data_IF_703539727027
#
_entry.id   IF_703539727027
#
_cell.length_a   1.000
_cell.length_b   1.000
_cell.length_c   1.000
_cell.angle_alpha   90.00
_cell.angle_beta   90.00
_cell.angle_gamma   90.00
#
_symmetry.space_group_name_H-M   'P 1'
#
loop_
_entity.id
_entity.type
_entity.pdbx_description
1 polymer ?
#
# COMPACT_ATOMS: atom_id res chain seq x y z
N UNK A 1 14.53 19.07 140.16
CA UNK A 1 13.94 18.61 139.04
C UNK A 1 12.21 19.86 139.83
N UNK A 2 11.51 20.24 138.39
CA UNK A 2 10.49 20.64 138.79
C UNK A 2 9.67 19.00 138.82
N UNK A 3 8.88 18.91 139.63
CA UNK A 3 7.74 17.79 139.39
C UNK A 3 6.58 18.66 138.53
N UNK A 4 6.40 18.09 137.68
CA UNK A 4 5.09 18.86 136.28
C UNK A 4 3.89 18.57 137.15
N UNK A 5 3.63 19.26 138.64
CA UNK A 5 2.00 19.29 139.20
C UNK A 5 2.17 20.74 139.12
N UNK A 6 1.33 20.86 138.90
CA UNK A 6 0.42 22.24 139.23
C UNK A 6 -0.35 22.60 140.67
N UNK A 7 -0.06 23.59 141.47
CA UNK A 7 -0.29 23.76 142.71
C UNK A 7 -1.43 24.40 142.84
N UNK A 8 -2.58 23.70 143.57
CA UNK A 8 -3.60 24.49 144.38
C UNK A 8 -3.85 24.59 145.50
N UNK A 9 -4.22 26.00 145.97
CA UNK A 9 -3.87 26.57 147.38
C UNK A 9 -2.90 26.77 147.97
N UNK A 10 -2.81 24.94 148.76
CA UNK A 10 -1.23 25.03 149.35
C UNK A 10 -0.87 24.14 149.14
N UNK A 11 -0.88 23.10 147.57
CA UNK A 11 -0.20 21.90 147.85
C UNK A 11 -0.06 21.27 146.03
N UNK A 12 0.58 20.21 145.98
CA UNK A 12 0.70 19.61 144.39
C UNK A 12 -1.10 19.14 144.26
N UNK A 13 -1.02 19.25 142.93
CA UNK A 13 -2.53 18.76 142.66
C UNK A 13 -2.16 17.15 142.91
N UNK A 14 -3.12 16.64 144.00
CA UNK A 14 -3.11 15.35 144.00
C UNK A 14 -3.85 14.23 143.51
N UNK A 15 -4.26 14.42 142.19
CA UNK A 15 -4.92 13.82 140.92
C UNK A 15 -3.99 14.00 139.93
N UNK A 16 -2.88 14.47 139.49
CA UNK A 16 -1.97 14.95 138.44
C UNK A 16 -0.67 13.88 139.54
N UNK A 17 -0.52 13.74 140.74
CA UNK A 17 0.52 13.12 141.32
C UNK A 17 0.18 11.76 141.63
N UNK A 18 -0.99 11.32 141.50
CA UNK A 18 -1.59 10.24 141.38
C UNK A 18 -1.39 9.42 140.01
N UNK A 19 -1.50 10.35 138.81
CA UNK A 19 -1.89 9.57 137.78
C UNK A 19 -0.27 10.25 137.77
N UNK A 20 0.70 10.59 138.03
CA UNK A 20 2.11 10.10 137.26
C UNK A 20 2.33 9.20 138.18
N UNK A 21 2.66 9.05 139.57
CA UNK A 21 2.97 7.22 139.94
C UNK A 21 2.23 6.26 139.25
N UNK A 22 0.89 6.15 138.97
CA UNK A 22 0.23 5.06 138.24
C UNK A 22 1.42 5.13 136.80
N UNK A 23 1.40 6.25 136.09
CA UNK A 23 2.41 5.99 134.87
C UNK A 23 3.67 5.63 134.84
N UNK A 24 4.18 6.16 136.55
CA UNK A 24 5.47 5.21 136.50
C UNK A 24 5.41 3.84 136.92
N UNK A 25 4.41 3.72 137.58
CA UNK A 25 4.26 2.47 138.21
C UNK A 25 4.14 1.27 136.68
N UNK A 26 3.32 1.76 136.01
CA UNK A 26 3.07 1.30 134.61
C UNK A 26 4.46 1.01 134.01
N UNK A 27 5.38 2.13 133.77
CA UNK A 27 6.85 2.05 133.09
C UNK A 27 7.45 1.24 133.53
N UNK A 28 7.60 1.00 135.12
CA UNK A 28 8.18 -0.28 135.88
C UNK A 28 7.97 -1.66 135.53
N UNK A 29 6.87 -1.81 135.48
CA UNK A 29 6.04 -3.11 134.78
C UNK A 29 6.48 -3.29 133.84
N UNK A 30 6.14 -2.24 132.99
CA UNK A 30 6.75 -2.30 131.00
C UNK A 30 8.42 -3.00 131.24
N UNK A 31 9.30 -2.13 131.89
CA UNK A 31 10.36 -2.25 131.64
C UNK A 31 11.00 -3.65 132.71
N UNK A 32 10.12 -3.79 133.69
CA UNK A 32 10.45 -5.49 133.97
C UNK A 32 9.73 -6.74 132.94
N UNK A 33 8.74 -6.15 132.45
CA UNK A 33 8.20 -7.74 131.46
C UNK A 33 9.57 -7.52 130.32
N UNK A 34 9.42 -5.95 129.96
CA UNK A 34 10.95 -6.02 128.83
C UNK A 34 12.11 -7.13 129.28
N UNK A 35 12.19 -6.53 130.28
CA UNK A 35 13.83 -7.38 131.05
C UNK A 35 13.49 -9.08 131.29
N UNK A 36 12.14 -9.49 131.78
CA UNK A 36 12.37 -11.07 131.83
C UNK A 36 11.78 -11.51 130.23
N UNK A 37 11.40 -10.65 129.04
CA UNK A 37 11.11 -11.29 128.26
C UNK A 37 13.05 -11.30 127.19
N UNK A 38 13.58 -10.15 127.62
CA UNK A 38 15.12 -10.38 126.78
C UNK A 38 15.65 -11.09 127.68
N UNK A 39 15.66 -11.62 129.07
CA UNK A 39 16.17 -12.63 129.87
C UNK A 39 15.61 -14.01 129.46
N UNK A 40 14.01 -14.21 128.91
CA UNK A 40 13.82 -15.70 128.39
C UNK A 40 14.68 -15.56 127.29
N UNK A 41 14.73 -14.54 126.40
CA UNK A 41 14.95 -14.82 124.74
C UNK A 41 16.69 -15.48 124.64
N UNK A 42 17.37 -14.63 125.81
CA UNK A 42 18.72 -14.83 126.33
C UNK A 42 18.73 -16.54 126.79
N UNK A 43 18.33 -16.83 127.67
CA UNK A 43 18.21 -18.74 127.91
C UNK A 43 17.80 -19.24 126.40
N UNK A 44 16.72 -18.98 126.04
CA UNK A 44 16.73 -19.58 124.96
C UNK A 44 17.52 -20.13 123.90
N UNK A 45 18.15 -18.63 123.10
CA UNK A 45 19.32 -18.80 122.02
C UNK A 45 20.69 -19.46 123.15
N UNK A 46 21.21 -19.16 124.28
CA UNK A 46 21.95 -20.25 124.84
C UNK A 46 21.86 -21.96 124.73
N UNK A 47 20.68 -21.79 125.00
CA UNK A 47 20.23 -23.24 125.08
C UNK A 47 19.91 -24.03 122.85
N UNK A 48 19.95 -22.98 122.59
CA UNK A 48 20.26 -23.10 120.58
C UNK A 48 21.77 -23.13 120.35
N UNK A 49 22.45 -22.81 121.20
CA UNK A 49 24.07 -22.42 120.97
C UNK A 49 24.62 -23.72 121.73
N UNK A 50 24.10 -24.41 122.81
CA UNK A 50 24.84 -25.38 123.13
C UNK A 50 24.03 -26.78 122.16
N UNK A 51 23.49 -26.64 122.05
CA UNK A 51 22.30 -27.46 121.00
C UNK A 51 23.31 -27.74 120.12
N UNK A 52 23.81 -26.52 119.28
CA UNK A 52 24.43 -26.18 117.74
C UNK A 52 25.72 -27.01 118.23
N UNK A 53 26.56 -26.59 119.55
CA UNK A 53 27.75 -26.92 119.84
C UNK A 53 27.74 -28.49 120.16
N UNK A 54 26.86 -29.48 120.33
CA UNK A 54 26.77 -30.79 120.91
C UNK A 54 26.79 -31.44 119.67
N UNK A 55 25.55 -30.91 118.58
CA UNK A 55 25.61 -31.43 116.67
C UNK A 55 27.30 -31.50 116.51
N UNK A 56 27.92 -30.04 116.25
CA UNK A 56 29.34 -29.91 115.78
C UNK A 56 30.10 -30.74 116.56
N UNK A 57 30.26 -31.37 117.56
CA UNK A 57 30.88 -32.04 118.25
C UNK A 57 31.04 -33.57 117.66
N UNK A 58 29.32 -33.84 117.47
CA UNK A 58 28.81 -34.79 117.50
C UNK A 58 29.80 -35.33 115.72
N UNK A 59 29.32 -34.29 114.61
CA UNK A 59 30.10 -34.40 113.48
C UNK A 59 31.33 -34.48 113.07
N UNK A 60 32.08 -33.97 114.40
CA UNK A 60 32.96 -33.83 114.32
C UNK A 60 34.05 -35.26 115.05
N UNK A 61 33.42 -35.62 115.39
CA UNK A 61 33.73 -37.57 115.87
C UNK A 61 33.60 -38.30 115.18
N UNK A 62 32.57 -38.01 114.31
CA UNK A 62 32.16 -38.81 113.05
C UNK A 62 33.26 -38.08 111.85
N UNK A 63 33.87 -37.76 111.56
CA UNK A 63 34.85 -37.25 110.71
C UNK A 63 35.89 -37.93 111.19
N UNK A 64 36.56 -37.53 112.28
CA UNK A 64 37.70 -37.86 112.88
C UNK A 64 37.52 -39.35 112.74
N UNK A 65 36.65 -40.35 112.97
CA UNK A 65 36.10 -41.59 112.70
C UNK A 65 36.52 -42.05 111.34
N UNK A 66 36.09 -41.24 110.34
CA UNK A 66 36.36 -41.40 108.55
C UNK A 66 36.96 -41.02 108.30
N UNK A 67 37.98 -40.50 108.60
CA UNK A 67 39.15 -39.80 107.83
C UNK A 67 40.50 -40.17 108.13
N UNK A 68 40.13 -41.64 109.70
CA UNK A 68 41.90 -42.60 109.79
C UNK A 68 40.96 -43.88 108.70
N UNK A 69 41.74 -44.47 108.10
CA UNK A 69 42.08 -45.54 107.12
C UNK A 69 41.07 -46.78 108.00
N UNK A 70 40.02 -47.17 107.45
CA UNK A 70 38.96 -48.36 108.43
C UNK A 70 40.05 -49.68 108.64
N UNK A 71 40.15 -49.88 109.74
CA UNK A 71 40.65 -51.25 110.39
C UNK A 71 40.12 -52.12 110.44
N UNK A 72 38.57 -51.85 110.48
CA UNK A 72 37.60 -52.93 111.05
C UNK A 72 36.36 -52.61 109.66
N UNK A 73 36.00 -53.97 109.95
CA UNK A 73 35.09 -54.67 108.64
C UNK A 73 33.36 -53.73 108.40
N UNK A 74 33.26 -53.20 109.71
CA UNK A 74 31.88 -52.22 109.61
C UNK A 74 32.00 -50.79 109.04
N UNK A 75 33.26 -50.44 109.76
CA UNK A 75 33.71 -48.97 108.79
C UNK A 75 34.17 -49.34 107.47
N UNK A 76 34.51 -50.25 106.81
CA UNK A 76 34.71 -50.06 105.84
C UNK A 76 33.07 -50.41 105.14
N UNK A 77 32.22 -51.24 105.09
CA UNK A 77 30.82 -51.55 105.03
C UNK A 77 30.37 -50.35 104.95
N UNK A 78 30.24 -49.31 105.91
CA UNK A 78 29.76 -48.11 105.95
C UNK A 78 29.92 -47.08 105.06
N UNK A 79 31.50 -47.14 104.70
CA UNK A 79 31.89 -46.01 103.46
C UNK A 79 31.46 -46.62 102.33
N UNK A 80 31.44 -48.17 101.96
CA UNK A 80 30.55 -48.31 100.78
C UNK A 80 29.29 -47.87 100.52
N UNK A 81 28.29 -48.37 101.93
CA UNK A 81 26.69 -47.99 101.67
C UNK A 81 26.89 -46.18 101.47
N UNK A 82 27.50 -44.98 101.44
CA UNK A 82 27.84 -43.94 101.72
C UNK A 82 28.48 -43.58 100.21
N UNK A 83 29.25 -44.33 100.02
CA UNK A 83 29.75 -44.04 98.31
C UNK A 83 29.06 -44.72 97.59
N UNK A 84 28.35 -45.47 97.23
CA UNK A 84 26.75 -45.84 96.28
C UNK A 84 25.52 -45.58 96.45
N UNK A 85 25.40 -43.96 97.97
CA UNK A 85 24.46 -43.49 98.06
C UNK A 85 25.06 -42.29 97.22
N UNK A 86 26.59 -41.79 97.75
CA UNK A 86 26.66 -40.34 96.69
C UNK A 86 27.00 -40.59 95.07
N UNK A 87 26.96 -42.02 94.78
CA UNK A 87 27.52 -42.44 93.21
C UNK A 87 25.90 -42.63 92.90
N UNK A 88 24.70 -42.87 93.28
CA UNK A 88 23.31 -43.34 92.63
C UNK A 88 22.82 -41.72 92.83
N UNK A 89 23.47 -40.25 94.09
CA UNK A 89 22.68 -39.40 94.02
C UNK A 89 23.20 -38.44 92.76
N UNK A 90 24.40 -38.89 92.02
CA UNK A 90 25.22 -38.06 91.17
C UNK A 90 24.65 -38.94 89.70
N UNK A 91 24.23 -40.07 90.11
CA UNK A 91 23.58 -40.91 88.60
C UNK A 91 22.67 -40.33 88.64
N UNK A 92 21.76 -39.87 89.53
CA UNK A 92 20.76 -39.46 89.68
C UNK A 92 19.99 -37.76 88.91
N UNK A 93 21.66 -37.16 89.37
CA UNK A 93 21.47 -35.55 88.85
C UNK A 93 22.38 -35.64 87.77
N UNK A 94 23.17 -36.15 87.18
CA UNK A 94 23.81 -36.38 85.43
C UNK A 94 22.49 -36.81 85.10
N UNK A 95 21.04 -37.88 85.16
CA UNK A 95 20.14 -38.18 84.18
C UNK A 95 19.02 -36.92 84.38
N UNK A 96 18.73 -35.98 85.61
CA UNK A 96 17.98 -35.20 85.36
C UNK A 96 18.42 -33.82 84.67
N UNK A 97 20.02 -33.59 84.31
CA UNK A 97 20.54 -32.38 83.71
C UNK A 97 20.73 -33.08 82.45
N UNK A 98 20.82 -34.30 82.48
CA UNK A 98 20.85 -34.86 80.72
C UNK A 98 19.18 -35.07 80.25
N UNK A 99 18.41 -35.21 80.87
CA UNK A 99 16.93 -35.17 80.31
C UNK A 99 16.82 -33.43 79.89
N UNK A 100 16.85 -32.62 80.97
CA UNK A 100 16.72 -31.03 80.58
C UNK A 100 16.90 -30.78 79.97
N UNK A 101 18.67 -30.81 79.13
CA UNK A 101 19.56 -30.81 78.42
C UNK A 101 18.61 -31.25 77.41
N UNK A 102 18.11 -32.20 77.21
CA UNK A 102 17.27 -32.84 75.80
C UNK A 102 16.23 -32.60 75.96
N UNK A 103 15.04 -31.99 76.69
CA UNK A 103 14.02 -31.46 76.48
C UNK A 103 14.30 -30.00 76.34
N UNK A 104 14.89 -29.08 76.92
CA UNK A 104 15.66 -27.69 75.77
C UNK A 104 15.88 -27.93 74.67
N UNK A 105 16.87 -29.13 74.17
CA UNK A 105 17.09 -29.13 72.30
C UNK A 105 15.62 -29.16 71.52
N UNK A 106 14.96 -30.41 72.10
CA UNK A 106 13.97 -30.28 71.31
C UNK A 106 13.04 -29.20 71.31
N UNK A 107 12.90 -28.74 72.23
CA UNK A 107 12.19 -27.50 72.40
C UNK A 107 12.65 -26.15 71.29
N UNK A 108 14.27 -26.41 71.14
CA UNK A 108 14.71 -25.02 70.42
C UNK A 108 14.72 -25.27 68.87
N UNK A 109 14.69 -27.17 68.47
CA UNK A 109 14.51 -27.63 67.27
C UNK A 109 13.19 -27.60 67.30
N UNK A 110 12.28 -27.79 67.87
CA UNK A 110 10.79 -27.48 67.78
C UNK A 110 10.66 -26.37 66.93
N UNK A 111 10.69 -24.97 67.98
CA UNK A 111 10.81 -23.83 67.60
C UNK A 111 11.32 -23.44 66.04
N UNK A 112 12.29 -23.76 66.18
CA UNK A 112 13.45 -23.58 64.39
C UNK A 112 12.10 -23.89 63.47
N UNK A 113 12.18 -25.25 63.39
CA UNK A 113 11.47 -26.13 62.58
C UNK A 113 9.74 -25.19 62.55
N UNK A 114 9.11 -24.91 63.47
CA UNK A 114 7.68 -24.29 63.59
C UNK A 114 7.98 -22.74 62.29
N UNK A 115 9.12 -21.96 62.40
CA UNK A 115 9.92 -20.81 62.18
C UNK A 115 10.51 -21.18 60.53
N UNK A 116 10.95 -22.08 60.53
CA UNK A 116 11.50 -22.55 58.84
C UNK A 116 10.20 -22.75 58.23
N UNK A 117 8.86 -23.39 58.86
CA UNK A 117 7.62 -23.84 58.19
C UNK A 117 7.10 -22.53 57.73
N UNK A 118 6.77 -22.07 58.95
CA UNK A 118 6.03 -20.59 58.97
C UNK A 118 6.45 -19.24 57.39
N UNK A 119 8.24 -19.30 57.42
CA UNK A 119 8.77 -18.83 56.60
C UNK A 119 8.24 -19.14 54.87
N UNK A 120 8.26 -20.80 55.13
CA UNK A 120 8.38 -21.38 53.70
C UNK A 120 6.74 -21.03 52.91
N UNK A 121 5.51 -20.96 54.09
CA UNK A 121 4.49 -21.15 54.10
C UNK A 121 4.24 -19.31 53.04
N UNK A 122 5.09 -18.37 54.32
CA UNK A 122 4.60 -16.93 53.49
C UNK A 122 5.31 -16.71 52.57
N UNK A 123 6.58 -17.47 51.84
CA UNK A 123 7.32 -17.07 50.89
C UNK A 123 6.37 -17.98 49.44
N UNK A 124 5.61 -19.67 49.71
CA UNK A 124 5.09 -19.73 48.77
C UNK A 124 3.87 -19.42 49.15
N UNK A 125 2.91 -18.35 49.60
CA UNK A 125 2.13 -17.61 49.55
C UNK A 125 2.26 -15.89 48.69
N UNK A 126 3.48 -15.32 49.05
CA UNK A 126 3.93 -14.76 48.31
C UNK A 126 4.23 -14.73 46.49
N UNK A 127 4.72 -16.00 46.29
CA UNK A 127 5.21 -16.56 44.85
C UNK A 127 3.96 -16.79 44.07
N UNK A 128 3.11 -17.72 44.92
CA UNK A 128 1.65 -17.53 44.24
C UNK A 128 0.96 -16.09 44.08
N UNK A 129 1.11 -15.58 45.13
CA UNK A 129 0.42 -14.10 44.49
C UNK A 129 1.13 -13.24 43.46
N UNK A 130 2.37 -13.37 43.41
CA UNK A 130 3.15 -12.32 42.58
C UNK A 130 2.42 -13.24 41.35
N UNK A 131 2.38 -14.60 41.00
CA UNK A 131 2.11 -15.75 39.89
C UNK A 131 0.86 -15.45 39.13
N UNK A 132 0.09 -14.87 40.22
CA UNK A 132 -1.75 -14.78 39.82
C UNK A 132 -1.20 -13.18 39.72
N UNK A 133 -1.03 -12.12 40.07
CA UNK A 133 -0.30 -11.27 39.48
C UNK A 133 -0.29 -10.66 38.30
N UNK A 134 0.83 -11.58 37.67
CA UNK A 134 1.75 -11.67 36.27
C UNK A 134 0.70 -12.13 34.93
N UNK A 135 0.07 -12.93 36.01
CA UNK A 135 -0.82 -13.74 34.87
C UNK A 135 -2.11 -13.02 34.32
N UNK A 136 -2.73 -12.17 35.27
CA UNK A 136 -4.08 -11.08 35.22
C UNK A 136 -3.49 -10.01 34.62
N UNK A 137 -2.12 -9.52 34.87
CA UNK A 137 -1.27 -8.27 34.18
C UNK A 137 -1.50 -8.75 32.43
N UNK A 138 -0.50 -9.84 32.44
CA UNK A 138 -0.27 -10.89 30.95
C UNK A 138 -1.83 -10.61 30.22
N UNK A 139 -3.17 -11.55 30.91
CA UNK A 139 -4.54 -11.49 30.26
C UNK A 139 -4.63 -10.20 29.86
N UNK A 140 -4.40 -8.77 30.97
CA UNK A 140 -5.24 -8.21 30.42
C UNK A 140 -4.58 -7.38 29.44
N UNK A 141 -2.89 -7.48 29.33
CA UNK A 141 -2.01 -7.08 28.12
C UNK A 141 -2.31 -7.47 26.81
N UNK A 142 -2.42 -8.86 26.93
CA UNK A 142 -2.58 -9.46 25.86
C UNK A 142 -4.18 -9.02 25.09
N UNK A 143 -5.35 -9.06 25.75
CA UNK A 143 -6.44 -8.68 26.03
C UNK A 143 -6.75 -7.29 25.06
N UNK A 144 -6.30 -6.13 25.39
CA UNK A 144 -6.08 -4.92 24.83
C UNK A 144 -4.99 -5.11 23.75
N UNK A 145 -3.86 -5.35 23.60
CA UNK A 145 -3.07 -5.39 22.75
C UNK A 145 -3.66 -6.14 21.75
N UNK A 146 -4.65 -7.50 21.90
CA UNK A 146 -5.55 -8.23 20.82
C UNK A 146 -6.87 -7.24 19.94
N UNK A 147 -7.49 -6.39 21.11
CA UNK A 147 -8.09 -5.57 20.70
C UNK A 147 -7.80 -4.39 19.89
N UNK A 148 -6.14 -4.18 20.16
CA UNK A 148 -6.26 -2.85 19.78
C UNK A 148 -5.71 -3.57 18.20
N UNK A 149 -5.04 -4.66 18.00
CA UNK A 149 -4.85 -5.05 16.27
C UNK A 149 -6.15 -5.05 15.71
N UNK A 150 -7.33 -5.57 16.32
CA UNK A 150 -8.67 -5.54 15.67
C UNK A 150 -8.82 -4.40 15.16
N UNK A 151 -8.66 -3.41 16.02
CA UNK A 151 -8.99 -1.90 15.19
C UNK A 151 -8.23 -1.42 14.44
N UNK A 152 -6.75 -2.03 14.34
CA UNK A 152 -5.90 -1.07 13.31
C UNK A 152 -6.33 -2.17 12.17
N UNK A 153 -6.19 -3.57 11.98
CA UNK A 153 -6.72 -4.17 10.79
C UNK A 153 -8.56 -3.30 10.39
N UNK A 154 -9.27 -2.99 10.65
CA UNK A 154 -10.88 -3.06 10.62
C UNK A 154 -9.93 -1.65 9.85
N UNK A 155 -9.72 -0.58 10.67
CA UNK A 155 -9.22 0.62 10.08
C UNK A 155 -8.88 0.54 9.02
N UNK A 156 -7.50 -0.16 8.35
CA UNK A 156 -6.90 -0.17 7.35
C UNK A 156 -7.43 -1.56 6.58
N UNK A 157 -8.40 -2.11 6.51
CA UNK A 157 -9.67 -2.74 5.81
C UNK A 157 -10.18 -1.60 5.36
N UNK A 158 -11.27 -0.94 6.16
CA UNK A 158 -12.28 0.14 5.70
C UNK A 158 -11.55 1.41 4.80
N UNK A 159 -10.24 2.03 5.28
CA UNK A 159 -9.49 2.66 4.51
C UNK A 159 -8.95 1.85 3.01
N UNK A 160 -8.53 0.82 2.97
CA UNK A 160 -8.33 0.05 1.68
C UNK A 160 -9.98 0.00 0.85
N UNK A 161 -10.71 -0.40 0.95
CA UNK A 161 -12.26 -0.41 0.66
C UNK A 161 -12.62 0.75 0.28
N UNK A 162 -12.53 1.91 1.24
CA UNK A 162 -12.63 3.52 0.55
C UNK A 162 -11.84 3.53 -0.97
N UNK A 163 -10.23 3.55 -0.63
CA UNK A 163 -10.04 4.10 -1.57
C UNK A 163 -9.97 3.03 -3.06
N UNK A 164 -10.46 1.89 -2.74
CA UNK A 164 -10.57 1.02 -3.75
C UNK A 164 -11.88 1.18 -4.29
N UNK A 165 -13.12 1.89 -4.28
CA UNK A 165 -14.12 2.65 -4.24
C UNK A 165 -13.63 3.67 -5.15
N UNK A 166 -13.06 4.47 -4.29
CA UNK A 166 -12.57 6.01 -5.22
C UNK A 166 -11.78 5.83 -6.12
N UNK A 167 -10.71 4.26 -5.92
CA UNK A 167 -9.66 4.29 -7.46
C UNK A 167 -11.29 3.92 -8.20
N UNK A 168 -12.24 3.12 -8.14
CA UNK A 168 -13.04 2.17 -9.39
C UNK A 168 -13.97 3.59 -9.64
N UNK A 169 -14.88 4.30 -9.13
CA UNK A 169 -15.31 5.62 -9.72
C UNK A 169 -14.58 6.31 -10.19
N UNK A 170 -13.29 6.94 -9.96
CA UNK A 170 -12.41 8.06 -11.22
C UNK A 170 -12.62 7.23 -12.42
N UNK A 171 -11.75 5.40 -12.27
CA UNK A 171 -11.94 4.40 -13.95
C UNK A 171 -12.96 4.48 -14.49
N UNK A 172 -14.13 4.67 -13.80
CA UNK A 172 -15.61 4.59 -14.13
C UNK A 172 -16.18 6.09 -15.13
N UNK A 173 -15.54 7.21 -14.33
CA UNK A 173 -15.43 8.66 -15.05
C UNK A 173 -14.77 8.67 -15.84
N UNK A 174 -13.53 8.19 -15.97
CA UNK A 174 -13.06 8.24 -16.93
C UNK A 174 -12.86 7.60 -18.20
N UNK A 175 -13.59 6.39 -18.05
CA UNK A 175 -14.02 5.46 -19.11
C UNK A 175 -15.37 6.53 -19.93
N UNK A 176 -16.09 6.78 -18.89
CA UNK A 176 -17.30 7.62 -19.51
C UNK A 176 -16.97 8.81 -20.12
N UNK A 177 -15.97 9.57 -19.68
CA UNK A 177 -15.56 10.25 -20.42
C UNK A 177 -15.06 10.54 -21.78
N UNK A 178 -13.98 9.65 -21.98
CA UNK A 178 -13.13 9.12 -22.54
C UNK A 178 -14.41 8.28 -24.00
N UNK A 179 -15.50 7.67 -23.96
CA UNK A 179 -16.23 7.12 -24.84
C UNK A 179 -16.99 8.11 -25.52
N UNK A 180 -17.72 9.26 -24.59
CA UNK A 180 -18.04 10.00 -24.88
C UNK A 180 -17.33 11.08 -26.07
N UNK A 181 -16.05 11.28 -25.64
CA UNK A 181 -15.19 12.30 -26.18
C UNK A 181 -14.92 11.06 -27.99
N UNK A 182 -14.77 10.04 -27.70
CA UNK A 182 -14.51 9.44 -28.60
C UNK A 182 -15.70 9.31 -29.68
N UNK A 183 -17.17 8.85 -29.11
CA UNK A 183 -18.04 8.79 -29.90
C UNK A 183 -18.31 10.33 -30.48
N UNK A 184 -18.01 11.41 -29.86
CA UNK A 184 -18.24 13.08 -30.59
C UNK A 184 -17.31 12.93 -31.95
N UNK A 185 -15.63 12.18 -31.60
CA UNK A 185 -14.39 12.45 -32.58
C UNK A 185 -15.52 11.55 -34.12
N UNK A 186 -15.72 10.20 -33.49
CA UNK A 186 -16.40 9.04 -34.59
C UNK A 186 -17.15 10.36 -35.00
N UNK A 187 -18.31 10.80 -34.77
CA UNK A 187 -19.23 11.68 -35.88
C UNK A 187 -19.15 12.62 -36.46
N UNK A 188 -17.73 13.50 -35.83
CA UNK A 188 -17.18 14.33 -36.33
C UNK A 188 -16.37 14.07 -37.78
N UNK A 189 -16.04 12.61 -37.78
CA UNK A 189 -15.07 12.28 -38.48
C UNK A 189 -15.80 11.82 -39.80
N UNK A 190 -17.00 11.05 -39.25
CA UNK A 190 -17.96 10.60 -40.35
C UNK A 190 -19.00 11.82 -41.05
N UNK A 191 -19.34 12.80 -40.27
CA UNK A 191 -20.21 13.90 -41.47
C UNK A 191 -18.84 14.41 -41.85
N UNK A 192 -17.68 14.53 -41.84
CA UNK A 192 -16.60 15.26 -42.32
C UNK A 192 -16.13 14.19 -44.14
N UNK A 193 -16.74 12.61 -43.62
CA UNK A 193 -16.71 12.35 -44.63
C UNK A 193 -17.13 12.11 -45.39
N UNK A 194 -18.75 11.82 -44.86
CA UNK A 194 -20.07 12.41 -45.74
C UNK A 194 -20.28 13.65 -46.51
N UNK A 195 -19.47 14.73 -45.72
CA UNK A 195 -19.63 16.16 -46.77
C UNK A 195 -18.31 16.14 -47.90
N UNK A 196 -17.24 15.15 -47.87
CA UNK A 196 -16.41 15.01 -48.42
C UNK A 196 -16.93 14.27 -49.84
N UNK A 197 -17.72 13.19 -49.94
CA UNK A 197 -17.94 12.33 -50.65
C UNK A 197 -19.22 12.89 -51.08
N UNK A 198 -19.76 14.32 -50.68
CA UNK A 198 -21.08 14.77 -51.21
C UNK A 198 -20.41 15.66 -52.27
N UNK A 199 -19.35 16.29 -51.46
CA UNK A 199 -18.88 17.80 -52.45
C UNK A 199 -17.87 16.93 -53.42
N UNK A 200 -17.52 15.67 -53.45
CA UNK A 200 -16.78 15.46 -54.60
C UNK A 200 -17.33 14.52 -55.51
N UNK A 201 -18.61 13.82 -55.44
CA UNK A 201 -19.71 13.51 -56.05
C UNK A 201 -20.36 14.93 -57.04
N UNK A 202 -20.55 15.88 -56.22
CA UNK A 202 -20.81 17.09 -56.91
C UNK A 202 -20.10 17.48 -57.95
N UNK A 203 -18.56 17.72 -57.66
CA UNK A 203 -17.72 18.23 -58.42
C UNK A 203 -17.71 17.08 -59.36
N UNK A 204 -17.82 15.90 -59.42
CA UNK A 204 -17.63 14.92 -60.43
C UNK A 204 -19.35 15.27 -61.66
N UNK A 205 -20.12 15.21 -61.12
CA UNK A 205 -21.35 15.31 -61.74
C UNK A 205 -21.38 16.71 -62.22
N UNK A 206 -20.79 17.61 -61.94
CA UNK A 206 -20.57 19.35 -62.40
C UNK A 206 -19.59 18.99 -63.67
N UNK A 207 -18.70 18.51 -63.41
CA UNK A 207 -17.15 18.14 -64.49
C UNK A 207 -17.83 16.85 -65.67
N UNK A 208 -19.13 15.82 -65.29
CA UNK A 208 -19.41 15.54 -66.19
C UNK A 208 -20.56 16.07 -67.39
N UNK A 209 -20.88 16.76 -66.88
CA UNK A 209 -22.10 17.66 -67.27
C UNK A 209 -21.55 19.10 -68.03
N UNK A 210 -20.15 19.72 -67.65
CA UNK A 210 -19.76 20.63 -68.55
C UNK A 210 -19.31 20.16 -69.56
N UNK A 211 -18.32 18.89 -69.57
CA UNK A 211 -17.65 17.69 -70.54
C UNK A 211 -18.91 17.32 -71.70
N UNK A 212 -20.08 17.37 -70.96
CA UNK A 212 -21.13 16.69 -72.17
C UNK A 212 -21.64 17.71 -73.05
N UNK A 213 -21.82 19.00 -72.10
CA UNK A 213 -22.30 20.41 -72.96
C UNK A 213 -21.24 20.96 -73.92
N UNK A 214 -19.90 20.84 -73.23
CA UNK A 214 -18.93 21.01 -74.16
C UNK A 214 -18.67 19.99 -75.19
N UNK A 215 -18.79 18.88 -75.36
CA UNK A 215 -18.89 18.02 -76.56
C UNK A 215 -20.24 18.27 -77.37
N UNK A 216 -20.97 18.29 -76.35
CA UNK A 216 -22.65 18.66 -77.61
C UNK A 216 -22.29 19.94 -78.54
N UNK A 217 -21.50 21.01 -77.72
CA UNK A 217 -21.24 22.41 -78.91
C UNK A 217 -20.64 21.58 -79.35
N UNK A 218 -19.82 21.42 -79.39
CA UNK A 218 -18.23 20.49 -80.51
C UNK A 218 -19.17 19.80 -82.03
N UNK A 219 -19.71 18.93 -81.09
CA UNK A 219 -20.43 18.09 -82.01
C UNK A 219 -21.91 18.90 -82.70
N UNK A 220 -22.42 19.74 -82.43
CA UNK A 220 -23.23 20.65 -83.02
C UNK A 220 -22.35 21.34 -83.89
N UNK A 221 -21.52 22.04 -83.78
CA UNK A 221 -20.40 23.41 -84.63
C UNK A 221 -20.20 22.85 -85.64
N UNK A 222 -19.52 21.10 -85.55
CA UNK A 222 -18.85 20.66 -86.10
C UNK A 222 -19.71 20.00 -87.61
N UNK A 223 -21.20 19.64 -87.21
CA UNK A 223 -22.36 19.40 -87.85
C UNK A 223 -22.90 19.99 -88.78
N UNK A 224 -22.75 21.55 -88.11
CA UNK A 224 -23.34 23.19 -89.03
C UNK A 224 -21.74 23.57 -89.80
N UNK A 225 -21.29 22.87 -89.51
CA UNK A 225 -19.52 22.88 -90.59
C UNK A 225 -19.41 22.18 -91.67
N UNK A 226 -20.05 20.86 -91.39
CA UNK A 226 -20.21 19.41 -92.01
C UNK A 226 -21.29 19.82 -93.13
N UNK A 227 -22.89 20.98 -92.51
CA UNK A 227 -23.54 20.93 -93.71
C UNK A 227 -23.40 22.01 -94.26
N UNK A 228 -22.65 23.22 -94.12
CA UNK A 228 -22.38 24.23 -94.33
C UNK A 228 -21.28 23.87 -95.58
N UNK A 229 -20.44 22.93 -95.68
CA UNK A 229 -19.66 22.16 -96.40
C UNK A 229 -20.44 21.43 -97.81
N UNK A 230 -21.48 20.53 -97.28
CA UNK A 230 -22.46 19.79 -98.05
C UNK A 230 -22.95 20.86 -99.05
N UNK A 231 -23.73 21.72 -98.34
CA UNK A 231 -24.43 22.86 -99.00
C UNK A 231 -23.77 23.45 -100.40
N UNK A 232 -22.65 24.15 -99.75
CA UNK A 232 -21.19 24.16 -100.71
C UNK A 232 -20.95 23.66 -101.64
N UNK A 233 -20.76 21.99 -101.44
CA UNK A 233 -20.32 21.48 -102.47
C UNK A 233 -22.11 21.05 -103.57
N UNK A 234 -23.11 21.11 -103.11
CA UNK A 234 -24.34 20.74 -103.69
C UNK A 234 -24.32 22.01 -104.80
N UNK A 235 -24.44 23.05 -103.85
CA UNK A 235 -24.07 24.06 -104.67
C UNK A 235 -23.34 24.48 -106.15
N UNK A 236 -21.80 24.02 -105.51
CA UNK A 236 -20.56 23.86 -107.04
C UNK A 236 -21.08 22.84 -108.09
N UNK A 237 -21.63 21.93 -107.29
CA UNK A 237 -22.46 20.60 -108.27
C UNK A 237 -23.39 21.16 -109.72
N UNK A 238 -23.97 22.30 -108.87
CA UNK A 238 -25.41 22.90 -110.04
C UNK A 238 -24.56 23.94 -110.69
N UNK A 239 -23.74 24.40 -110.10
CA UNK A 239 -23.07 25.51 -110.89
C UNK A 239 -22.31 24.95 -112.22
N UNK A 240 -21.41 23.74 -111.74
CA UNK A 240 -20.69 23.01 -112.45
C UNK A 240 -22.32 22.09 -113.93
N UNK A 241 -22.99 21.68 -113.15
CA UNK A 241 -24.23 21.14 -113.90
C UNK A 241 -24.78 21.91 -114.93
N UNK A 242 -24.99 23.60 -114.63
CA UNK A 242 -25.78 24.48 -115.00
C UNK A 242 -24.05 24.99 -116.50
N UNK A 243 -22.83 25.02 -115.54
CA UNK A 243 -21.91 24.98 -116.94
C UNK A 243 -21.76 24.06 -117.76
N UNK A 244 -21.71 22.64 -117.31
CA UNK A 244 -21.79 21.70 -118.27
C UNK A 244 -23.28 21.90 -119.39
N UNK A 245 -24.30 22.07 -119.32
CA UNK A 245 -25.57 21.92 -119.55
C UNK A 245 -25.17 23.53 -120.78
N UNK A 246 -24.67 24.41 -120.30
CA UNK A 246 -24.16 25.29 -121.02
C UNK A 246 -23.32 25.44 -122.61
N UNK A 247 -22.21 24.53 -121.90
CA UNK A 247 -20.92 23.72 -122.95
C UNK A 247 -21.62 23.28 -123.53
N UNK A 248 -22.53 22.05 -123.47
CA UNK A 248 -23.27 21.39 -124.30
C UNK A 248 -24.11 21.74 -125.52
N UNK A 249 -25.08 22.85 -124.72
CA UNK A 249 -25.91 23.83 -125.57
C UNK A 249 -24.51 24.51 -126.83
N UNK A 250 -23.82 25.05 -126.20
CA UNK A 250 -22.79 25.74 -127.17
C UNK A 250 -22.34 24.24 -128.40
N UNK A 251 -21.61 23.34 -127.96
CA UNK A 251 -21.56 22.11 -128.26
C UNK A 251 -22.66 22.22 -129.45
N UNK A 252 -24.00 22.19 -129.02
CA UNK A 252 -24.81 21.93 -130.13
C UNK A 252 -24.61 22.70 -131.47
N UNK A 253 -24.59 23.96 -130.95
CA UNK A 253 -24.76 24.89 -131.55
C UNK A 253 -23.70 25.61 -132.74
N UNK A 254 -22.25 25.08 -132.46
CA UNK A 254 -21.54 24.53 -133.44
C UNK A 254 -21.56 23.52 -134.26
N UNK A 255 -22.37 22.72 -133.60
CA UNK A 255 -22.58 21.55 -134.22
C UNK A 255 -23.62 21.96 -135.48
N UNK A 256 -24.42 22.94 -135.02
CA UNK A 256 -25.76 23.07 -135.60
C UNK A 256 -25.06 24.51 -136.94
N UNK A 257 -23.99 24.99 -136.37
CA UNK A 257 -23.40 25.83 -137.16
C UNK A 257 -22.53 24.93 -138.50
N UNK A 258 -21.67 23.90 -137.91
CA UNK A 258 -21.22 22.68 -139.22
C UNK A 258 -22.34 22.06 -140.16
N UNK A 259 -23.48 21.81 -139.43
CA UNK A 259 -24.03 21.52 -140.65
C UNK A 259 -25.03 22.46 -141.67
N UNK A 260 -24.44 23.43 -141.15
CA UNK A 260 -25.10 24.65 -142.22
C UNK A 260 -24.17 24.82 -143.30
N UNK A 261 -23.03 24.59 -142.78
CA UNK A 261 -21.81 24.56 -144.03
C UNK A 261 -22.15 23.64 -145.39
N UNK A 262 -22.64 22.82 -145.43
CA UNK A 262 -23.01 22.47 -146.96
C UNK A 262 -23.73 22.78 -147.85
N UNK A 263 -24.80 23.47 -147.00
CA UNK A 263 -25.48 24.61 -147.65
C UNK A 263 -25.13 25.86 -147.93
N UNK A 264 -24.16 26.34 -147.41
CA UNK A 264 -22.90 27.16 -148.14
C UNK A 264 -22.80 27.35 -148.97
N UNK A 265 -21.94 26.51 -149.43
CA UNK A 265 -21.35 25.56 -150.69
C UNK A 265 -22.20 25.45 -151.66
N UNK A 266 -23.20 25.37 -150.91
CA UNK A 266 -23.91 25.37 -152.47
C UNK A 266 -24.86 26.47 -152.92
N UNK A 267 -24.60 27.77 -152.56
CA UNK A 267 -24.93 29.22 -152.75
C UNK A 267 -23.95 29.83 -154.01
N UNK A 268 -22.76 29.35 -153.70
CA UNK A 268 -21.61 30.44 -154.64
C UNK A 268 -22.09 29.53 -155.71
N UNK A 269 -22.26 28.39 -156.10
CA UNK A 269 -21.93 27.33 -157.54
C UNK A 269 -23.48 28.13 -158.69
N UNK A 270 -24.02 28.79 -158.36
CA UNK A 270 -24.87 29.39 -159.39
C UNK A 270 -24.61 30.74 -159.60
N UNK A 271 -23.72 31.54 -159.37
CA UNK A 271 -23.43 32.69 -159.87
C UNK A 271 -22.24 33.50 -160.77
N UNK A 272 -22.02 31.81 -161.44
CA UNK A 272 -20.79 32.74 -162.43
C UNK A 272 -21.03 31.82 -163.79
N UNK A 273 -22.15 32.06 -164.59
CA UNK A 273 -22.43 31.48 -165.77
C UNK A 273 -23.52 32.46 -166.48
N UNK A 274 -22.85 33.37 -166.62
CA UNK A 274 -23.68 34.60 -167.78
C UNK A 274 -22.69 36.00 -168.30
N UNK A 275 -21.38 35.91 -168.84
CA UNK A 275 -20.82 36.46 -169.90
C UNK A 275 -19.39 35.36 -170.58
N UNK A 276 -20.17 35.42 -171.10
CA UNK A 276 -19.22 34.55 -172.42
C UNK A 276 -18.05 35.75 -173.15
N UNK A 277 -17.03 35.33 -173.54
CA UNK A 277 -15.83 36.01 -174.81
C UNK A 277 -15.01 36.95 -174.59
N UNK A 278 -13.75 37.28 -175.13
CA UNK A 278 -13.31 36.06 -175.73
C UNK A 278 -11.32 35.22 -175.78
N UNK A 279 -11.12 34.65 -175.55
CA UNK A 279 -10.02 33.93 -175.96
C UNK A 279 -9.46 34.74 -176.83
N UNK A 280 -7.86 34.97 -177.20
CA UNK A 280 -6.85 33.78 -177.15
C UNK A 280 -5.18 33.90 -176.93
N UNK A 281 -4.21 32.91 -176.67
CA UNK A 281 -2.73 33.14 -177.11
C UNK A 281 -1.85 33.27 -176.04
N UNK A 282 -1.41 31.60 -175.14
CA UNK A 282 -0.39 30.86 -176.18
C UNK A 282 1.19 30.91 -175.78
N UNK A 283 1.50 29.81 -175.70
CA UNK A 283 3.01 29.51 -176.35
C UNK A 283 3.68 29.65 -175.15
N UNK A 284 5.03 29.27 -174.43
CA UNK A 284 5.28 28.09 -174.98
C UNK A 284 6.55 27.52 -173.51
N UNK A 285 5.86 26.14 -173.27
CA UNK A 285 6.71 25.17 -172.99
C UNK A 285 8.07 24.98 -171.71
N UNK A 286 8.03 24.41 -171.04
CA UNK A 286 8.38 22.57 -171.62
C UNK A 286 9.01 21.77 -169.94
N UNK A 287 8.54 20.36 -170.04
CA UNK A 287 9.20 19.38 -169.73
C UNK A 287 9.68 19.37 -167.94
N UNK A 288 8.71 18.40 -167.27
CA UNK A 288 9.20 16.65 -167.76
C UNK A 288 10.56 16.68 -166.92
N UNK A 289 10.52 15.87 -166.06
CA UNK A 289 11.67 14.79 -165.12
C UNK A 289 11.69 15.28 -163.83
N UNK A 290 11.25 14.18 -162.93
CA UNK A 290 11.65 12.86 -162.87
C UNK A 290 12.86 12.39 -161.95
N UNK A 291 13.11 11.64 -161.02
CA UNK A 291 14.16 10.65 -160.90
C UNK A 291 15.22 11.83 -159.74
N UNK A 292 15.71 11.74 -159.15
CA UNK A 292 15.66 10.05 -157.98
C UNK A 292 16.95 10.59 -156.82
N UNK A 293 16.77 9.56 -155.78
CA UNK A 293 17.71 8.76 -155.07
C UNK A 293 18.68 10.02 -154.66
N UNK A 294 19.20 9.55 -152.91
CA UNK A 294 20.15 9.42 -152.64
C UNK A 294 21.41 10.38 -151.58
N UNK A 295 21.56 9.87 -150.12
CA UNK A 295 22.56 10.43 -149.18
C UNK A 295 22.69 11.27 -149.17
N UNK A 296 23.51 12.20 -147.62
CA UNK A 296 23.56 11.15 -146.65
C UNK A 296 23.42 12.76 -145.59
N UNK A 297 23.23 12.18 -144.46
CA UNK A 297 23.82 12.78 -143.20
C UNK A 297 24.04 13.81 -142.70
N UNK A 298 23.74 14.06 -141.75
CA UNK A 298 23.61 15.01 -140.34
C UNK A 298 22.91 15.95 -139.89
N UNK A 299 22.52 15.43 -138.63
CA UNK A 299 21.52 16.68 -137.26
C UNK A 299 20.66 17.69 -137.61
N UNK A 300 19.70 17.45 -137.07
CA UNK A 300 19.53 18.07 -135.37
C UNK A 300 18.04 18.00 -135.28
N UNK A 301 17.38 17.32 -133.92
CA UNK A 301 17.43 18.12 -133.06
C UNK A 301 17.00 19.15 -132.06
N UNK A 302 15.94 18.85 -131.62
CA UNK A 302 15.67 20.38 -130.69
C UNK A 302 15.05 21.64 -131.07
N UNK A 303 14.34 22.21 -130.40
CA UNK A 303 13.86 22.88 -128.83
C UNK A 303 12.77 22.89 -128.08
N UNK A 304 12.34 22.48 -127.08
CA UNK A 304 12.85 21.88 -125.57
C UNK A 304 12.07 21.50 -124.91
N UNK A 305 12.77 20.85 -123.73
CA UNK A 305 12.64 20.17 -123.05
C UNK A 305 12.82 21.12 -121.64
N UNK A 306 12.05 21.19 -120.63
CA UNK A 306 12.41 21.44 -119.46
C UNK A 306 13.38 22.43 -118.97
N UNK A 307 12.71 22.93 -117.64
CA UNK A 307 13.23 23.47 -116.16
C UNK A 307 13.34 24.50 -115.30
N UNK A 308 12.70 24.18 -114.31
CA UNK A 308 12.93 25.58 -113.03
C UNK A 308 12.52 26.80 -113.47
#
# INVERSE_FOLDING_TARGET
MQLPFSIVRKGFDRDEVTNYFERFDAELRLTTADRDAAAAQARDLAKQLDDARDEIDELRKDIDRLSVPPTTAEGMSDRISRMLRLASDEASEVRAKAHSESEEMISVAQQESARLRGRHESLVAELEERRSAVETEHEQTMAQARTEAARVVEAAQAERDKLAAEAEAKRTEVQEDFEITMAERRTKVLSALEDLEASSKSDAARRIEEATTEAARRLQSASEQAERRIAHSKELAEELRVLRSRVLAQLLGIRGQLDSVPAMLASVNRESELLDNPDPTAILKKEEEKAEAKAEDEKEKESADSAS
#
